data_IF_229349497606
#
_entry.id   IF_229349497606
#
_cell.length_a   1.000
_cell.length_b   1.000
_cell.length_c   1.000
_cell.angle_alpha   90.00
_cell.angle_beta   90.00
_cell.angle_gamma   90.00
#
_symmetry.space_group_name_H-M   'P 1'
#
loop_
_entity.id
_entity.type
_entity.pdbx_description
1 polymer ?
#
# COMPACT_ATOMS: atom_id res chain seq x y z
N UNK A 1 19.16 -7.66 6.92
CA UNK A 1 18.64 -7.06 5.32
C UNK A 1 17.05 -6.51 5.89
N UNK A 2 17.40 -5.09 5.52
CA UNK A 2 16.31 -4.24 5.21
C UNK A 2 15.71 -3.71 4.63
N UNK A 3 14.51 -4.18 4.78
CA UNK A 3 13.36 -4.26 3.38
C UNK A 3 12.09 -2.88 3.38
N UNK A 4 11.89 -2.84 1.84
CA UNK A 4 10.70 -2.05 1.52
C UNK A 4 9.39 -2.05 1.18
N UNK A 5 8.33 -1.86 1.68
CA UNK A 5 7.48 -2.15 0.82
C UNK A 5 6.75 -0.77 0.77
N UNK A 6 7.41 -0.23 -0.49
CA UNK A 6 6.18 1.19 -1.14
C UNK A 6 5.10 0.95 -1.66
N UNK A 7 4.14 1.88 -1.45
CA UNK A 7 2.67 2.11 -1.78
C UNK A 7 1.89 3.46 -1.26
N UNK A 8 0.95 3.47 -2.30
CA UNK A 8 -0.12 4.48 -1.54
C UNK A 8 -0.81 4.23 -0.12
N UNK A 9 -1.12 2.97 -0.43
CA UNK A 9 -1.91 2.21 0.92
C UNK A 9 -3.13 2.69 1.57
N UNK A 10 -4.16 3.09 0.09
CA UNK A 10 -5.01 4.07 0.25
C UNK A 10 -6.55 2.86 -0.20
N UNK A 11 -7.08 2.55 0.50
CA UNK A 11 -6.29 1.35 2.11
C UNK A 11 -5.03 0.59 1.62
N UNK A 12 -4.77 0.13 2.87
CA UNK A 12 -4.04 -1.18 3.22
C UNK A 12 -4.96 -2.08 2.67
N UNK A 13 -4.59 -3.80 2.08
CA UNK A 13 -5.73 -4.23 1.43
C UNK A 13 -4.97 -5.64 2.21
N UNK A 14 -5.71 -6.97 2.23
CA UNK A 14 -5.18 -7.70 2.32
C UNK A 14 -4.55 -8.85 1.37
N UNK A 15 -4.29 -8.06 0.62
CA UNK A 15 -3.16 -8.55 -0.76
C UNK A 15 -2.05 -7.65 -0.81
N UNK A 16 -2.20 -6.41 0.26
CA UNK A 16 -1.29 -5.90 0.70
C UNK A 16 0.09 -6.79 1.93
N UNK A 17 -1.51 -7.06 2.77
CA UNK A 17 -0.92 -7.36 4.29
C UNK A 17 -0.27 -8.81 3.79
N UNK A 18 -0.87 -9.61 2.73
CA UNK A 18 -0.23 -11.17 2.30
C UNK A 18 1.18 -10.63 2.02
N UNK A 19 1.92 -9.60 1.23
CA UNK A 19 3.18 -9.48 0.47
C UNK A 19 3.92 -8.83 1.53
N UNK A 20 3.13 -8.13 2.30
CA UNK A 20 3.96 -7.59 4.00
C UNK A 20 4.60 -8.53 5.16
N UNK A 21 3.64 -9.76 5.21
CA UNK A 21 3.85 -11.06 5.80
C UNK A 21 4.67 -11.87 5.51
N UNK A 22 4.74 -12.05 4.30
CA UNK A 22 5.94 -12.89 4.01
C UNK A 22 7.01 -12.02 3.65
N UNK A 23 7.30 -10.77 3.12
CA UNK A 23 8.16 -10.15 3.35
C UNK A 23 9.15 -10.03 5.04
N UNK A 24 8.45 -9.89 5.57
CA UNK A 24 8.56 -10.28 7.23
C UNK A 24 9.43 -11.24 7.60
N UNK A 25 8.89 -12.93 6.85
CA UNK A 25 9.74 -13.63 7.09
C UNK A 25 11.04 -14.06 6.83
N UNK A 26 11.18 -13.00 5.37
CA UNK A 26 12.80 -12.88 4.70
C UNK A 26 13.40 -12.16 5.50
N UNK A 27 12.90 -10.68 5.31
CA UNK A 27 14.04 -9.90 6.10
C UNK A 27 13.63 -9.61 7.72
N UNK A 28 14.76 -9.39 7.71
CA UNK A 28 15.05 -8.94 9.70
C UNK A 28 14.31 -7.40 9.96
N UNK A 29 14.06 -6.42 9.01
CA UNK A 29 12.94 -5.89 9.23
C UNK A 29 12.51 -5.11 8.05
N UNK A 30 11.24 -4.81 7.89
CA UNK A 30 10.24 -4.01 6.89
C UNK A 30 10.05 -2.92 7.19
N UNK A 31 10.13 -1.91 5.92
CA UNK A 31 9.52 -0.59 6.20
C UNK A 31 8.35 -0.79 5.19
N UNK A 32 6.89 -0.17 5.85
CA UNK A 32 5.82 -0.09 5.06
C UNK A 32 5.53 1.08 4.48
N UNK A 33 6.42 1.78 3.57
CA UNK A 33 6.74 3.37 3.07
C UNK A 33 5.69 3.59 2.71
N UNK A 34 4.89 4.59 2.88
CA UNK A 34 3.58 5.05 2.57
C UNK A 34 3.65 6.54 2.07
N UNK A 35 3.57 6.85 0.92
CA UNK A 35 3.66 7.39 -0.54
C UNK A 35 2.41 8.45 -0.67
N UNK A 36 2.71 9.29 -1.69
CA UNK A 36 1.97 9.99 -2.32
C UNK A 36 2.41 9.59 -3.32
N UNK A 37 1.44 8.61 -4.51
CA UNK A 37 1.45 8.96 -5.89
C UNK A 37 1.01 10.53 -6.91
N UNK A 38 1.71 10.94 -6.80
CA UNK A 38 1.50 12.36 -7.72
C UNK A 38 0.06 11.83 -8.88
N UNK A 39 0.24 10.74 -9.42
CA UNK A 39 -0.05 10.43 -10.89
C UNK A 39 -2.08 9.62 -10.10
N UNK A 40 -2.36 9.44 -8.96
CA UNK A 40 -3.07 8.63 -8.42
C UNK A 40 -3.80 10.13 -7.28
N UNK A 41 -5.01 10.38 -7.51
CA UNK A 41 -5.73 11.07 -6.18
C UNK A 41 -6.24 10.09 -4.92
N UNK A 42 -5.46 11.07 -4.42
CA UNK A 42 -5.39 9.79 -2.78
C UNK A 42 -7.11 10.34 -2.40
N UNK A 43 -7.73 9.32 -1.74
CA UNK A 43 -9.21 10.00 -1.23
C UNK A 43 -8.75 10.60 0.33
N UNK A 44 -8.06 9.14 0.73
CA UNK A 44 -7.82 9.68 2.36
C UNK A 44 -7.06 10.82 2.77
N UNK A 45 -6.86 11.11 3.54
CA UNK A 45 -5.69 11.92 4.11
C UNK A 45 -3.95 11.30 4.56
N UNK A 46 -2.98 11.63 4.24
CA UNK A 46 -2.37 10.81 4.73
C UNK A 46 -2.30 10.19 5.97
N UNK A 47 -2.52 10.90 6.93
CA UNK A 47 -2.53 10.74 8.38
C UNK A 47 -3.28 9.39 8.17
N UNK A 48 -4.41 9.41 8.05
CA UNK A 48 -5.86 8.07 7.91
C UNK A 48 -5.21 7.00 7.24
N UNK A 49 -3.63 7.15 6.48
CA UNK A 49 -3.17 6.38 5.76
C UNK A 49 -1.97 5.14 6.54
N UNK A 50 -1.67 6.12 7.00
CA UNK A 50 -0.46 5.86 8.21
C UNK A 50 -1.30 5.57 9.29
N UNK A 51 -1.96 5.64 9.69
CA UNK A 51 -2.41 5.09 10.82
C UNK A 51 -3.11 3.64 10.45
N UNK A 52 -4.32 3.69 9.17
CA UNK A 52 -4.86 2.44 8.85
C UNK A 52 -3.52 1.67 8.45
N UNK A 53 -2.64 1.76 8.22
CA UNK A 53 -1.47 0.67 7.85
C UNK A 53 -1.07 0.69 8.62
N UNK A 54 -0.42 1.11 10.22
CA UNK A 54 -0.36 0.75 11.43
C UNK A 54 -0.87 -0.17 11.62
N UNK A 55 -1.98 0.14 11.90
CA UNK A 55 -3.28 -0.79 12.60
C UNK A 55 -3.30 -2.03 11.52
N UNK A 56 -3.25 -1.79 10.40
CA UNK A 56 -2.78 -3.53 9.57
C UNK A 56 -1.89 -4.56 9.60
N UNK A 57 -0.76 -3.68 10.40
CA UNK A 57 0.47 -4.77 10.29
C UNK A 57 1.46 -4.75 12.04
N UNK A 58 0.10 -4.05 12.95
CA UNK A 58 0.92 -3.67 14.32
C UNK A 58 0.97 -5.23 15.08
N UNK A 59 0.52 -6.57 14.24
CA UNK A 59 0.82 -7.94 14.84
C UNK A 59 2.35 -7.99 14.00
N UNK A 60 2.95 -7.60 13.37
CA UNK A 60 3.98 -8.27 12.76
C UNK A 60 5.26 -7.09 13.45
N UNK A 61 5.89 -8.04 14.72
CA UNK A 61 6.96 -7.45 15.44
C UNK A 61 8.12 -6.46 14.64
N UNK A 62 8.17 -7.09 13.86
CA UNK A 62 9.54 -6.69 12.81
C UNK A 62 9.07 -5.60 11.36
N UNK A 63 8.28 -4.98 11.76
CA UNK A 63 7.20 -4.31 10.90
C UNK A 63 7.13 -2.58 11.16
N UNK A 64 7.36 -1.94 10.63
CA UNK A 64 7.57 -0.66 11.02
C UNK A 64 6.60 0.02 9.53
N UNK A 65 5.95 1.65 10.34
CA UNK A 65 5.58 2.28 8.92
C UNK A 65 5.79 3.63 8.90
N UNK A 66 6.43 4.07 8.31
CA UNK A 66 6.77 5.34 7.80
C UNK A 66 6.47 6.13 6.35
N UNK A 67 6.25 7.30 6.89
CA UNK A 67 5.86 7.73 5.71
C UNK A 67 6.95 8.54 4.43
N UNK A 68 6.45 8.21 3.49
CA UNK A 68 7.69 8.79 2.34
C UNK A 68 7.41 9.84 1.25
N UNK A 69 8.42 10.48 1.12
CA UNK A 69 8.19 12.25 0.50
C UNK A 69 8.99 11.87 -0.17
N UNK A 70 9.58 12.37 -1.82
CA UNK A 70 9.92 12.72 -2.72
C UNK A 70 10.46 10.93 -3.38
N UNK A 71 11.52 10.98 -3.84
CA UNK A 71 11.86 9.53 -4.46
C UNK A 71 12.08 8.53 -3.73
N UNK A 72 11.78 7.26 -4.26
CA UNK A 72 11.55 5.80 -4.07
C UNK A 72 13.09 5.65 -3.20
N UNK A 73 14.25 5.91 -4.09
CA UNK A 73 15.67 5.72 -3.76
C UNK A 73 16.43 6.54 -2.89
N UNK A 74 15.76 7.66 -2.53
CA UNK A 74 16.22 8.47 -1.68
C UNK A 74 15.62 8.10 -0.08
N UNK A 75 14.52 7.67 -0.04
CA UNK A 75 13.89 7.36 1.31
C UNK A 75 14.66 5.68 1.64
N UNK A 76 15.06 5.27 0.36
CA UNK A 76 15.80 3.82 0.30
C UNK A 76 17.34 4.28 1.14
N UNK A 77 18.07 5.31 0.42
CA UNK A 77 19.55 5.62 1.37
C UNK A 77 19.20 6.53 3.01
N UNK A 78 17.77 6.97 2.96
CA UNK A 78 17.92 8.08 3.85
C UNK A 78 17.86 6.66 5.09
N UNK A 79 17.07 5.26 4.95
CA UNK A 79 16.70 4.56 5.63
C UNK A 79 17.59 3.04 5.85
N UNK A 80 18.62 3.23 5.17
CA UNK A 80 19.40 1.84 5.16
C UNK A 80 19.14 1.03 4.66
N UNK A 81 17.81 1.08 3.62
CA UNK A 81 17.30 -0.08 2.90
C UNK A 81 18.03 -0.95 2.17
N UNK A 82 18.19 -2.26 2.11
CA UNK A 82 18.59 -2.63 1.46
C UNK A 82 18.09 -3.64 -0.13
N UNK A 83 16.61 -3.29 0.06
CA UNK A 83 16.25 -4.02 -0.95
C UNK A 83 14.49 -4.05 -1.23
N UNK A 84 13.87 -3.09 -2.21
CA UNK A 84 12.76 -2.95 -2.67
C UNK A 84 11.67 -3.96 -3.10
N UNK A 85 10.60 -4.15 -2.33
CA UNK A 85 9.80 -5.78 -2.35
C UNK A 85 8.49 -4.99 -2.42
N UNK A 86 8.11 -6.17 -3.85
CA UNK A 86 6.94 -5.29 -4.56
C UNK A 86 6.10 -6.99 -4.46
N UNK A 87 4.58 -7.01 -4.42
CA UNK A 87 3.70 -7.93 -5.14
C UNK A 87 3.35 -7.61 -6.99
N UNK A 88 3.43 -9.08 -7.37
CA UNK A 88 3.19 -8.69 -8.80
C UNK A 88 2.24 -9.95 -8.76
N UNK A 89 0.96 -8.93 -9.76
CA UNK A 89 -0.33 -9.74 -9.46
C UNK A 89 -0.84 -10.25 -11.12
N UNK A 90 -0.11 -9.92 -11.97
CA UNK A 90 -0.58 -10.39 -13.63
C UNK A 90 0.80 -9.81 -14.03
N UNK A 91 1.16 -10.57 -15.29
CA UNK A 91 2.12 -10.45 -16.44
C UNK A 91 2.00 -8.72 -16.79
N UNK A 92 1.14 -8.16 -16.66
CA UNK A 92 0.64 -6.68 -17.42
C UNK A 92 1.28 -5.74 -16.30
N UNK A 93 1.68 -6.24 -14.87
CA UNK A 93 1.91 -5.58 -14.14
C UNK A 93 3.25 -4.98 -14.00
N UNK A 94 4.26 -6.65 -14.43
CA UNK A 94 5.43 -7.35 -14.66
C UNK A 94 6.04 -5.64 -15.52
N UNK A 95 5.44 -5.37 -16.68
CA UNK A 95 6.11 -4.48 -17.35
C UNK A 95 6.76 -3.27 -16.92
N UNK A 96 5.69 -2.77 -16.37
CA UNK A 96 5.69 -1.58 -15.83
C UNK A 96 6.93 -1.65 -14.47
N UNK A 97 6.36 -2.42 -13.79
CA UNK A 97 7.28 -2.94 -12.24
C UNK A 97 8.47 -2.78 -12.86
N UNK A 98 9.04 -3.77 -13.75
CA UNK A 98 10.60 -4.31 -14.18
C UNK A 98 11.15 -2.66 -14.86
N UNK A 99 9.97 -1.88 -15.34
CA UNK A 99 11.18 -0.77 -15.57
C UNK A 99 11.24 0.16 -14.74
N UNK A 100 10.41 0.32 -13.49
CA UNK A 100 10.57 0.64 -12.34
C UNK A 100 12.08 0.34 -11.79
N UNK A 101 11.93 -1.02 -11.19
CA UNK A 101 13.58 -1.87 -10.77
C UNK A 101 14.62 -1.28 -11.69
N UNK A 102 14.23 -1.37 -12.52
CA UNK A 102 15.96 -1.10 -13.76
C UNK A 102 15.94 0.55 -13.22
N UNK A 103 15.34 1.14 -13.35
CA UNK A 103 15.51 2.61 -12.59
C UNK A 103 15.65 3.16 -11.72
N UNK A 104 14.87 2.25 -10.49
CA UNK A 104 15.84 2.50 -8.79
C UNK A 104 16.81 1.88 -8.94
N UNK A 105 17.79 0.92 -9.70
CA UNK A 105 19.00 0.45 -9.69
C UNK A 105 19.93 1.77 -10.14
N UNK A 106 19.18 2.16 -11.80
CA UNK A 106 20.69 2.77 -12.28
C UNK A 106 20.31 4.08 -11.59
N UNK A 107 19.50 4.68 -10.90
CA UNK A 107 19.55 5.74 -10.10
C UNK A 107 20.16 6.23 -8.73
N UNK A 108 19.60 4.97 -8.09
CA UNK A 108 20.22 4.89 -6.67
C UNK A 108 20.65 3.39 -6.29
N UNK A 109 20.96 2.26 -6.92
CA UNK A 109 21.32 1.69 -6.82
C UNK A 109 20.90 0.30 -5.92
N UNK A 110 19.44 0.49 -5.73
CA UNK A 110 18.24 -0.38 -4.72
C UNK A 110 18.27 -1.59 -5.65
N UNK A 111 18.01 -2.85 -5.32
CA UNK A 111 17.42 -3.95 -6.12
C UNK A 111 15.96 -3.95 -5.71
N UNK A 112 15.44 -4.99 -6.67
CA UNK A 112 13.59 -4.98 -6.29
C UNK A 112 13.56 -6.26 -6.38
N UNK A 113 12.55 -7.02 -4.96
CA UNK A 113 12.34 -8.52 -5.38
C UNK A 113 11.37 -8.68 -5.38
N UNK A 114 10.21 -9.15 -6.10
CA UNK A 114 8.95 -9.58 -6.31
C UNK A 114 8.78 -10.59 -6.12
N UNK A 115 7.23 -10.67 -5.29
CA UNK A 115 6.15 -11.50 -4.42
C UNK A 115 5.17 -11.59 -5.16
N UNK A 116 5.08 -13.25 -6.09
CA UNK A 116 3.85 -13.38 -6.38
C UNK A 116 2.85 -13.09 -5.70
N UNK A 117 1.49 -12.39 -5.78
CA UNK A 117 0.48 -12.33 -4.93
C UNK A 117 -0.31 -13.81 -5.34
N UNK A 118 -0.73 -14.00 -3.66
CA UNK A 118 -1.59 -15.41 -3.50
C UNK A 118 -2.78 -14.84 -4.41
N UNK A 119 -3.40 -16.09 -5.76
CA UNK A 119 -4.63 -15.64 -5.97
C UNK A 119 -5.72 -15.51 -5.78
N UNK A 120 -6.06 -15.94 -4.61
CA UNK A 120 -6.76 -15.64 -3.77
C UNK A 120 -7.27 -13.59 -3.19
N UNK A 121 -5.95 -12.87 -3.61
CA UNK A 121 -6.06 -11.87 -3.46
C UNK A 121 -5.94 -10.61 -4.83
N UNK A 122 -5.64 -11.95 -5.47
CA UNK A 122 -5.43 -10.88 -7.06
C UNK A 122 -6.36 -10.19 -7.41
N UNK A 123 -7.45 -10.48 -7.42
CA UNK A 123 -8.63 -9.13 -7.94
C UNK A 123 -8.70 -7.80 -6.82
N UNK A 124 -8.21 -7.63 -5.72
CA UNK A 124 -8.37 -7.07 -4.63
C UNK A 124 -7.41 -5.81 -5.09
N UNK A 125 -7.91 -4.73 -5.21
CA UNK A 125 -7.01 -3.64 -5.41
C UNK A 125 -7.96 -2.76 -4.54
N UNK A 126 -6.79 -1.40 -4.33
CA UNK A 126 -7.31 -0.34 -3.11
C UNK A 126 -7.88 0.37 -4.07
N UNK A 127 -8.27 0.88 -5.37
CA UNK A 127 -9.34 1.34 -5.98
C UNK A 127 -10.38 0.29 -5.84
N UNK A 128 -10.46 -0.64 -6.27
CA UNK A 128 -11.80 -1.30 -5.78
C UNK A 128 -12.12 -1.13 -4.48
N UNK A 129 -11.58 -1.09 -3.61
CA UNK A 129 -11.94 -0.93 -2.16
C UNK A 129 -13.00 -0.26 -1.79
N UNK A 130 -12.01 1.32 -2.52
CA UNK A 130 -12.29 2.80 -2.18
C UNK A 130 -13.90 2.76 -3.17
N UNK A 131 -13.88 2.36 -4.47
CA UNK A 131 -15.19 2.45 -5.00
C UNK A 131 -16.76 1.55 -4.34
N UNK A 132 -16.03 0.57 -3.92
CA UNK A 132 -17.39 -0.28 -2.96
C UNK A 132 -17.60 0.30 -1.86
N UNK A 133 -16.72 1.02 -0.97
CA UNK A 133 -17.04 1.59 0.39
C UNK A 133 -17.63 3.02 -0.03
N UNK A 134 -17.15 3.56 -1.15
CA UNK A 134 -17.90 4.88 -1.21
C UNK A 134 -19.65 4.46 -1.98
N UNK A 135 -19.99 3.65 -2.62
CA UNK A 135 -21.67 3.04 -2.81
C UNK A 135 -22.01 2.52 -1.33
N UNK A 136 -21.38 2.32 -0.29
CA UNK A 136 -21.86 1.98 0.79
C UNK A 136 -21.79 0.65 1.09
N UNK A 137 -20.87 -0.63 -0.12
CA UNK A 137 -21.05 -2.05 0.45
C UNK A 137 -20.36 -2.17 1.44
N UNK A 138 -20.27 -3.47 1.62
CA UNK A 138 -19.54 -4.04 3.11
C UNK A 138 -17.78 -4.44 2.10
N UNK A 139 -16.98 -4.20 2.27
CA UNK A 139 -15.64 -4.22 2.02
C UNK A 139 -14.83 -4.89 3.04
N UNK A 140 -15.48 -5.45 4.05
CA UNK A 140 -14.84 -6.40 5.34
C UNK A 140 -13.95 -7.74 5.22
N UNK A 141 -14.11 -8.07 3.63
CA UNK A 141 -13.11 -9.16 2.89
C UNK A 141 -12.18 -9.20 2.08
N UNK A 142 -11.94 -7.14 1.78
CA UNK A 142 -10.65 -6.83 1.17
C UNK A 142 -9.56 -5.80 1.89
N UNK A 143 -10.18 -6.18 3.40
CA UNK A 143 -8.97 -4.57 4.17
C UNK A 143 -9.12 -5.51 5.61
N UNK A 144 -7.64 -5.53 6.37
CA UNK A 144 -7.77 -6.30 7.71
C UNK A 144 -8.94 -5.51 8.52
N UNK A 145 -9.51 -6.03 9.45
CA UNK A 145 -10.44 -5.50 10.18
C UNK A 145 -10.13 -4.48 11.14
N UNK A 146 -8.93 -4.15 11.60
CA UNK A 146 -8.33 -3.09 12.47
C UNK A 146 -8.11 -1.69 11.29
N UNK A 147 -8.69 -1.87 9.97
CA UNK A 147 -8.65 -1.08 8.27
C UNK A 147 -10.00 -0.17 8.59
N UNK A 148 -11.01 -1.58 8.41
CA UNK A 148 -12.08 -1.40 8.71
C UNK A 148 -12.77 -0.33 9.74
N UNK A 149 -12.31 -0.73 10.79
CA UNK A 149 -12.94 0.40 12.02
C UNK A 149 -12.40 1.72 11.91
N UNK A 150 -10.64 1.52 11.30
CA UNK A 150 -10.64 3.04 11.54
C UNK A 150 -11.46 3.77 10.06
N UNK A 151 -11.85 3.21 8.94
CA UNK A 151 -12.60 3.93 8.10
C UNK A 151 -14.00 4.22 8.10
N UNK A 152 -14.56 3.17 8.90
CA UNK A 152 -16.46 3.49 9.44
C UNK A 152 -15.89 4.44 10.69
N UNK A 153 -14.84 4.31 11.50
CA UNK A 153 -14.64 5.95 12.13
C UNK A 153 -14.42 7.09 11.44
N UNK A 154 -13.87 7.15 10.25
CA UNK A 154 -13.63 8.48 9.67
C UNK A 154 -13.81 8.91 8.21
N UNK A 155 -14.82 8.30 7.93
CA UNK A 155 -16.04 8.03 6.99
C UNK A 155 -15.99 9.59 5.84
N UNK A 156 -15.99 10.46 6.48
CA UNK A 156 -16.35 11.78 5.83
C UNK A 156 -14.55 12.17 5.34
N UNK A 157 -13.47 11.71 6.42
CA UNK A 157 -12.34 12.02 6.19
C UNK A 157 -11.49 11.11 5.00
N UNK A 158 -12.23 9.92 4.53
CA UNK A 158 -12.26 9.39 3.64
C UNK A 158 -12.94 9.82 2.28
N UNK A 159 -13.86 10.20 2.05
CA UNK A 159 -14.37 10.84 1.03
C UNK A 159 -14.71 12.08 1.25
N UNK A 160 -13.90 13.29 1.86
CA UNK A 160 -14.35 14.66 1.82
C UNK A 160 -14.40 15.07 0.45
N UNK A 161 -14.50 14.59 -0.55
CA UNK A 161 -14.17 14.76 -1.86
C UNK A 161 -15.44 14.69 -2.80
N UNK A 162 -16.63 14.12 -2.68
CA UNK A 162 -17.58 13.27 -3.12
C UNK A 162 -19.02 13.64 -2.77
N UNK A 163 -19.37 14.69 -2.32
CA UNK A 163 -20.50 15.45 -1.44
C UNK A 163 -21.58 16.34 -2.70
N UNK A 164 -20.97 16.18 -4.46
CA UNK A 164 -21.72 16.66 -4.64
C UNK A 164 -22.26 15.66 -6.07
N UNK A 165 -22.21 14.28 -6.08
CA UNK A 165 -23.09 13.59 -6.98
C UNK A 165 -23.97 13.15 -6.39
N UNK A 166 -25.42 13.91 -6.63
CA UNK A 166 -26.60 13.60 -6.02
C UNK A 166 -27.38 12.58 -7.51
N UNK A 167 -27.53 11.18 -6.95
CA UNK A 167 -28.24 10.46 -7.39
C UNK A 167 -29.81 10.96 -7.38
N UNK A 168 -30.86 12.21 -7.98
CA UNK A 168 -32.15 12.09 -8.44
C UNK A 168 -32.15 11.07 -9.03
N UNK A 169 -33.42 10.35 -8.39
CA UNK A 169 -34.64 9.07 -9.27
C UNK A 169 -35.11 9.85 -10.33
#
# INVERSE_FOLDING_TARGET
>A
MKAVIPGSFDPLTVGHLDIITRASRIADHVIVAVGVNPAKASASEMKCRLESARAGVAHLPNVEVLPMRGLLVDFCAENDVDVVVKGIRTSVDMDSEMTQAVTNREIGGVETLWIPTDPRYQHVSSSLVRELFGWGMDVSRYVPSSVLTLWGENRDVVYAHRATGGHND
#
